data_IF_107509792126
#
_entry.id   IF_107509792126
#
_cell.length_a   1.000
_cell.length_b   1.000
_cell.length_c   1.000
_cell.angle_alpha   90.00
_cell.angle_beta   90.00
_cell.angle_gamma   90.00
#
_symmetry.space_group_name_H-M   'P 1'
#
loop_
_entity.id
_entity.type
_entity.pdbx_description
1 polymer ?
#
# COMPACT_ATOMS: atom_id res chain seq x y z
N UNK A 1 14.06 5.35 17.43
CA UNK A 1 13.57 4.78 18.34
C UNK A 1 13.61 5.38 19.87
N UNK A 2 15.03 5.92 19.99
CA UNK A 2 15.11 6.81 21.43
C UNK A 2 14.71 8.04 21.65
N UNK A 3 14.23 8.69 20.32
CA UNK A 3 13.78 9.98 20.77
C UNK A 3 11.96 9.93 21.33
N UNK A 4 11.45 8.53 20.92
CA UNK A 4 10.04 7.94 21.52
C UNK A 4 10.00 7.36 22.74
N UNK A 5 10.84 7.26 23.41
CA UNK A 5 10.99 6.41 24.52
C UNK A 5 11.89 7.54 25.94
N UNK A 6 12.74 8.66 25.28
CA UNK A 6 12.98 9.14 26.16
C UNK A 6 11.04 10.25 26.41
N UNK A 7 10.58 10.17 25.37
CA UNK A 7 9.50 10.93 25.55
C UNK A 7 8.45 10.24 26.33
N UNK A 8 8.13 8.85 26.40
CA UNK A 8 7.44 7.66 27.36
C UNK A 8 7.90 8.21 28.55
N UNK A 9 9.68 8.40 29.00
CA UNK A 9 9.69 8.21 30.39
C UNK A 9 9.45 9.82 30.98
N UNK A 10 9.56 10.76 30.19
CA UNK A 10 9.05 12.07 30.87
C UNK A 10 7.68 12.04 31.15
N UNK A 11 6.45 11.43 30.31
CA UNK A 11 5.27 11.20 30.21
C UNK A 11 4.95 10.36 31.40
N UNK A 12 6.14 9.51 31.89
CA UNK A 12 5.73 8.91 32.87
C UNK A 12 5.98 9.34 34.22
N UNK A 13 6.91 10.26 34.48
CA UNK A 13 7.42 10.95 35.55
C UNK A 13 5.89 11.61 35.73
N UNK A 14 5.77 12.67 34.91
CA UNK A 14 3.86 13.26 35.09
C UNK A 14 3.38 13.20 35.64
N UNK A 15 3.18 11.83 34.85
CA UNK A 15 1.66 10.71 35.72
C UNK A 15 1.61 10.53 36.64
N UNK A 16 3.00 9.77 37.03
CA UNK A 16 3.56 9.33 38.51
C UNK A 16 3.11 10.48 39.58
N UNK A 17 3.56 11.89 39.35
CA UNK A 17 3.42 13.45 39.89
C UNK A 17 1.76 13.67 40.13
N UNK A 18 1.01 12.96 39.43
CA UNK A 18 -0.31 13.44 38.97
C UNK A 18 -0.94 13.55 40.74
N UNK A 19 -1.22 14.20 41.53
CA UNK A 19 -2.10 13.65 43.05
C UNK A 19 -3.38 12.92 42.65
N UNK A 20 -4.27 13.61 41.63
CA UNK A 20 -5.35 12.51 41.21
C UNK A 20 -4.94 12.31 39.37
N UNK A 21 -5.39 11.19 39.31
CA UNK A 21 -5.31 10.25 38.22
C UNK A 21 -6.73 10.27 37.15
N UNK A 22 -7.05 10.89 36.07
CA UNK A 22 -8.26 11.05 35.72
C UNK A 22 -8.51 9.97 34.53
N UNK A 23 -8.88 9.68 33.61
CA UNK A 23 -9.47 8.76 32.64
C UNK A 23 -8.31 8.65 31.70
N UNK A 24 -8.28 10.33 31.29
CA UNK A 24 -7.57 10.81 30.25
C UNK A 24 -6.10 10.59 30.14
N UNK A 25 -5.57 10.95 32.02
CA UNK A 25 -3.74 10.40 31.88
C UNK A 25 -3.78 9.33 31.99
N UNK A 26 -4.69 7.83 32.32
CA UNK A 26 -4.49 6.67 31.70
C UNK A 26 -4.36 6.15 30.88
N UNK A 27 -5.86 6.99 30.01
CA UNK A 27 -5.61 6.26 28.61
C UNK A 27 -4.50 7.14 27.76
N UNK A 28 -4.26 8.24 27.81
CA UNK A 28 -2.70 8.38 27.29
C UNK A 28 -1.54 7.72 27.39
N UNK A 29 -1.19 7.60 28.76
CA UNK A 29 -0.12 6.09 29.22
C UNK A 29 -0.33 5.03 28.42
N UNK A 30 -1.46 3.92 28.17
CA UNK A 30 -1.68 3.17 27.36
C UNK A 30 -1.83 2.78 26.51
N UNK A 31 -2.27 4.38 25.73
CA UNK A 31 -1.93 4.44 24.21
C UNK A 31 -0.48 4.58 24.37
N UNK A 32 0.26 5.56 24.29
CA UNK A 32 1.60 5.31 24.60
C UNK A 32 2.30 4.38 24.50
N UNK A 33 1.94 3.70 25.51
CA UNK A 33 3.32 2.43 25.71
C UNK A 33 2.56 1.56 24.13
N UNK A 34 1.61 1.34 24.16
CA UNK A 34 0.98 0.63 23.09
C UNK A 34 1.80 0.64 21.86
N UNK A 35 1.43 1.97 21.29
CA UNK A 35 2.22 2.82 20.27
C UNK A 35 3.72 2.41 20.20
N UNK A 36 4.05 2.13 21.28
CA UNK A 36 6.14 1.86 21.42
C UNK A 36 6.10 0.37 21.68
N UNK A 37 5.16 -0.70 21.16
CA UNK A 37 5.03 -2.02 21.83
C UNK A 37 5.58 -2.00 23.14
N UNK A 38 5.76 -1.65 23.83
CA UNK A 38 5.68 -1.81 25.58
C UNK A 38 4.30 -2.57 26.21
N UNK A 39 3.83 -3.50 25.63
CA UNK A 39 2.82 -4.20 25.67
C UNK A 39 2.18 -4.24 27.51
N UNK A 40 3.48 -5.15 27.53
CA UNK A 40 3.59 -5.88 29.15
C UNK A 40 3.03 -4.51 30.49
N UNK A 41 3.74 -3.17 30.20
CA UNK A 41 3.71 -1.44 30.52
C UNK A 41 2.04 -1.22 30.27
N UNK A 42 1.69 -1.57 28.86
CA UNK A 42 0.12 -0.77 28.75
C UNK A 42 -1.03 -1.89 29.45
N UNK A 43 -0.84 -2.97 29.21
CA UNK A 43 -1.77 -4.13 29.94
C UNK A 43 -1.68 -3.69 31.65
N UNK A 44 -0.48 -3.47 32.37
CA UNK A 44 0.00 -2.80 33.72
C UNK A 44 -0.88 -1.80 33.99
N UNK A 45 -0.94 -0.86 33.43
CA UNK A 45 -1.05 0.41 33.05
C UNK A 45 -3.41 0.19 33.46
N UNK A 46 -3.47 -0.47 32.43
CA UNK A 46 -4.98 -0.95 32.17
C UNK A 46 -5.37 -1.69 33.39
N UNK A 47 -4.49 -2.58 33.90
CA UNK A 47 -4.91 -3.09 35.30
C UNK A 47 -5.34 -2.27 35.92
N UNK A 48 -4.11 -1.51 36.32
CA UNK A 48 -4.35 -0.74 37.75
C UNK A 48 -5.28 0.70 37.04
N UNK A 49 -6.01 0.91 36.53
CA UNK A 49 -6.49 1.86 36.15
C UNK A 49 -8.23 1.81 37.29
N UNK A 50 -8.56 2.67 37.75
CA UNK A 50 -9.83 2.18 38.29
C UNK A 50 -11.02 1.89 37.67
N UNK A 51 -11.39 2.42 36.50
CA UNK A 51 -12.25 2.91 35.96
C UNK A 51 -12.14 2.64 34.19
N UNK A 52 -12.59 1.74 33.51
CA UNK A 52 -12.10 1.59 32.15
C UNK A 52 -13.43 1.98 31.35
N UNK A 53 -13.36 2.45 30.14
CA UNK A 53 -13.79 2.83 28.78
C UNK A 53 -13.55 2.07 28.02
N UNK A 54 -14.66 2.60 26.73
CA UNK A 54 -14.14 2.26 25.08
C UNK A 54 -12.64 2.29 24.73
N UNK A 55 -12.25 3.56 25.05
CA UNK A 55 -10.84 4.12 24.78
C UNK A 55 -9.37 3.24 25.14
N UNK A 56 -9.83 2.90 26.72
CA UNK A 56 -8.99 2.41 27.42
C UNK A 56 -8.92 0.49 26.61
N UNK A 57 -10.05 -0.15 26.56
CA UNK A 57 -10.09 -1.25 25.31
C UNK A 57 -9.38 -1.55 24.02
N UNK A 58 -10.01 -0.31 23.57
CA UNK A 58 -9.48 -0.09 22.24
C UNK A 58 -8.09 -0.08 21.80
N UNK A 59 -7.48 0.58 22.65
CA UNK A 59 -6.00 1.21 23.16
C UNK A 59 -5.11 -0.16 23.25
N UNK A 60 -5.44 -0.61 24.29
CA UNK A 60 -4.89 -2.04 24.56
C UNK A 60 -4.77 -2.96 23.32
N UNK A 61 -6.17 -3.59 22.85
CA UNK A 61 -6.44 -4.13 21.67
C UNK A 61 -5.96 -3.89 20.70
N UNK A 62 -5.89 -2.80 20.16
CA UNK A 62 -4.98 -2.06 18.81
C UNK A 62 -3.55 -2.55 19.19
N UNK A 63 -2.65 -2.36 20.03
CA UNK A 63 -1.54 -2.63 20.52
C UNK A 63 -1.79 -3.92 20.47
N UNK A 64 -1.56 -5.15 20.41
CA UNK A 64 -1.56 -6.10 20.56
C UNK A 64 -2.12 -7.20 19.04
N UNK A 65 -3.04 -6.04 18.57
CA UNK A 65 -3.33 -6.61 17.20
C UNK A 65 -2.30 -5.88 16.18
N UNK A 66 -1.31 -5.05 16.16
CA UNK A 66 -0.63 -4.35 15.87
C UNK A 66 0.95 -5.29 15.80
N UNK A 67 1.16 -5.98 16.93
CA UNK A 67 2.01 -7.11 17.16
C UNK A 67 1.46 -8.44 16.57
N UNK A 68 0.01 -8.96 15.91
CA UNK A 68 -0.26 -10.42 15.49
C UNK A 68 -0.76 -11.31 16.62
N UNK A 69 -0.80 -10.33 17.90
CA UNK A 69 -1.14 -11.06 19.15
C UNK A 69 -3.04 -11.91 19.09
N UNK A 70 -3.27 -12.13 18.14
CA UNK A 70 -4.77 -12.75 17.67
C UNK A 70 -4.69 -13.31 19.40
N UNK A 71 -4.20 -14.18 20.39
CA UNK A 71 -5.19 -14.85 21.58
C UNK A 71 -5.47 -13.48 22.02
N UNK A 72 -4.72 -12.95 22.36
CA UNK A 72 -4.79 -11.91 23.18
C UNK A 72 -5.58 -10.81 22.89
N UNK A 73 -5.64 -10.42 21.80
CA UNK A 73 -7.01 -9.50 21.12
C UNK A 73 -8.58 -10.06 21.17
N UNK A 74 -8.37 -11.33 21.30
CA UNK A 74 -9.91 -11.67 21.46
C UNK A 74 -10.12 -12.15 23.01
N UNK A 75 -9.03 -12.19 23.99
CA UNK A 75 -9.29 -12.36 25.32
C UNK A 75 -9.68 -10.86 25.78
N UNK A 76 -9.19 -9.59 25.64
CA UNK A 76 -9.48 -8.29 25.72
C UNK A 76 -10.85 -8.16 25.20
N UNK A 77 -10.85 -8.78 24.16
CA UNK A 77 -12.24 -8.51 23.58
C UNK A 77 -13.37 -8.98 24.38
N UNK A 78 -13.27 -10.10 24.72
CA UNK A 78 -14.10 -11.20 25.47
C UNK A 78 -14.03 -10.42 26.65
N UNK A 79 -13.54 -10.48 27.58
CA UNK A 79 -13.24 -9.44 28.44
C UNK A 79 -14.53 -8.18 28.76
N UNK A 80 -13.79 -7.45 27.27
CA UNK A 80 -14.37 -5.80 27.41
C UNK A 80 -16.13 -6.11 27.29
N UNK A 81 -16.47 -6.96 26.45
CA UNK A 81 -18.28 -7.93 26.23
C UNK A 81 -18.60 -8.19 27.45
N UNK A 82 -17.99 -9.12 28.37
CA UNK A 82 -17.94 -9.41 30.10
C UNK A 82 -18.33 -8.26 30.85
N UNK A 83 -17.89 -7.07 30.38
CA UNK A 83 -17.86 -6.13 31.11
C UNK A 83 -18.71 -4.98 31.06
N UNK A 84 -19.77 -5.80 29.85
CA UNK A 84 -21.03 -4.79 29.83
C UNK A 84 -20.11 -3.13 28.66
N UNK A 85 -19.16 -2.82 28.15
CA UNK A 85 -18.55 -2.46 27.12
C UNK A 85 -19.18 -2.90 26.05
N UNK A 86 -19.75 -2.17 25.28
CA UNK A 86 -20.38 -2.38 23.99
C UNK A 86 -19.56 -2.07 22.99
N UNK A 87 -18.96 -3.19 21.97
CA UNK A 87 -17.86 -2.43 20.75
C UNK A 87 -18.23 -1.86 19.93
N UNK A 88 -17.66 -0.95 19.25
CA UNK A 88 -17.34 0.22 18.31
C UNK A 88 -17.33 -0.06 17.14
N UNK A 89 -17.14 0.66 16.00
CA UNK A 89 -16.91 0.51 14.88
C UNK A 89 -15.10 0.70 14.95
N UNK A 90 -14.41 0.95 15.86
CA UNK A 90 -13.30 0.94 15.97
C UNK A 90 -13.12 -0.05 16.79
N UNK A 91 -13.25 -0.95 17.58
CA UNK A 91 -12.75 -1.82 18.35
C UNK A 91 -13.51 -3.39 16.87
N UNK A 92 -14.14 -2.55 16.22
CA UNK A 92 -15.09 -4.09 14.96
C UNK A 92 -13.32 -4.44 14.16
N UNK A 93 -13.06 -3.01 13.57
CA UNK A 93 -12.18 -3.08 12.66
C UNK A 93 -10.93 -3.13 13.68
N UNK A 94 -10.33 -3.13 14.54
CA UNK A 94 -8.87 -4.02 15.28
C UNK A 94 -9.17 -5.28 14.83
N UNK A 95 -10.64 -5.87 15.17
CA UNK A 95 -10.68 -7.17 15.27
C UNK A 95 -10.41 -7.92 14.02
N UNK A 96 -10.98 -7.02 12.62
CA UNK A 96 -10.86 -7.31 11.28
C UNK A 96 -9.67 -6.98 10.76
N UNK A 97 -9.02 -6.46 11.32
CA UNK A 97 -7.44 -5.87 11.31
C UNK A 97 -6.64 -7.52 11.28
N UNK A 98 -6.43 -7.86 13.30
CA UNK A 98 -5.81 -8.64 13.83
C UNK A 98 -6.15 -10.03 12.85
N UNK A 99 -7.69 -10.45 12.16
CA UNK A 99 -7.83 -11.84 11.60
C UNK A 99 -7.20 -11.70 10.20
N UNK A 100 -7.40 -10.34 9.59
CA UNK A 100 -6.14 -10.09 8.61
C UNK A 100 -4.98 -10.57 8.58
N UNK A 101 -4.00 -10.23 9.51
CA UNK A 101 -3.03 -10.56 10.08
C UNK A 101 -2.50 -12.16 10.00
N UNK A 102 -3.79 -13.00 10.73
CA UNK A 102 -3.17 -13.97 10.63
C UNK A 102 -3.84 -14.91 9.69
N UNK A 103 -3.92 -15.03 8.61
CA UNK A 103 -5.01 -15.22 7.28
C UNK A 103 -5.99 -15.77 7.48
N UNK A 104 -6.90 -15.77 9.14
CA UNK A 104 -7.88 -16.09 9.72
C UNK A 104 -9.12 -16.57 9.04
N UNK A 105 -9.48 -16.51 7.79
CA UNK A 105 -10.82 -16.44 7.24
C UNK A 105 -11.95 -16.93 8.02
N UNK A 106 -12.21 -18.18 8.58
CA UNK A 106 -12.76 -18.48 9.49
C UNK A 106 -13.22 -17.14 10.37
N UNK A 107 -12.13 -16.64 11.32
CA UNK A 107 -12.15 -15.42 12.50
C UNK A 107 -12.59 -14.39 11.41
N UNK A 108 -11.92 -13.56 10.36
CA UNK A 108 -12.88 -12.85 9.65
C UNK A 108 -14.46 -13.20 9.13
N UNK A 109 -14.80 -14.01 9.06
CA UNK A 109 -16.60 -14.35 9.02
C UNK A 109 -17.26 -13.91 10.08
N UNK A 110 -16.66 -14.85 11.35
CA UNK A 110 -17.34 -14.41 12.46
C UNK A 110 -17.46 -13.20 12.90
N UNK A 111 -16.23 -12.38 12.75
CA UNK A 111 -16.21 -10.94 13.19
C UNK A 111 -17.28 -9.79 12.58
N UNK A 112 -17.30 -10.49 10.80
CA UNK A 112 -17.97 -9.83 9.89
C UNK A 112 -19.70 -10.21 10.31
N UNK A 113 -19.99 -11.33 10.67
CA UNK A 113 -21.53 -11.42 11.17
C UNK A 113 -21.74 -11.06 12.07
N UNK A 114 -20.58 -10.59 13.02
CA UNK A 114 -20.99 -9.68 14.59
C UNK A 114 -21.35 -8.37 13.81
N UNK A 115 -20.77 -7.21 12.95
CA UNK A 115 -20.90 -6.23 12.71
C UNK A 115 -22.27 -6.07 12.59
N UNK A 116 -23.05 -7.00 10.98
CA UNK A 116 -24.08 -7.34 10.59
C UNK A 116 -25.25 -7.34 11.70
N UNK A 117 -24.89 -8.49 12.77
CA UNK A 117 -26.29 -8.65 13.64
C UNK A 117 -25.73 -7.70 14.67
N UNK A 118 -24.83 -6.69 14.92
CA UNK A 118 -25.23 -5.79 16.05
C UNK A 118 -25.72 -4.19 15.37
N UNK A 119 -26.31 -4.21 13.77
CA UNK A 119 -26.92 -3.29 13.25
C UNK A 119 -25.77 -2.08 13.12
N UNK A 120 -24.15 -2.63 12.77
CA UNK A 120 -23.45 -1.47 12.75
C UNK A 120 -23.45 -1.11 11.42
N UNK A 121 -23.19 0.04 10.79
CA UNK A 121 -23.11 0.88 9.26
C UNK A 121 -21.78 0.32 8.93
N UNK A 122 -21.92 -0.27 8.04
CA UNK A 122 -20.58 -0.80 6.89
C UNK A 122 -20.30 0.60 6.16
N UNK A 123 -19.59 1.55 6.56
CA UNK A 123 -19.35 2.61 5.83
C UNK A 123 -18.17 2.05 4.94
N UNK A 124 -17.34 3.38 3.90
CA UNK A 124 -15.93 3.23 3.24
C UNK A 124 -15.07 2.85 4.07
N UNK A 125 -14.89 2.98 5.67
CA UNK A 125 -13.96 2.30 6.44
C UNK A 125 -13.89 1.35 6.57
N UNK A 126 -15.05 0.85 7.37
CA UNK A 126 -15.46 -0.52 7.69
C UNK A 126 -15.23 -1.46 6.42
N UNK A 127 -15.76 -0.99 5.49
CA UNK A 127 -15.69 -1.66 4.10
C UNK A 127 -14.35 -2.18 3.70
N UNK A 128 -13.80 -0.62 3.61
CA UNK A 128 -12.34 -1.19 3.11
C UNK A 128 -11.64 -2.24 4.05
N UNK A 129 -11.51 -2.47 5.21
CA UNK A 129 -10.91 -2.99 6.13
C UNK A 129 -11.77 -4.24 6.26
N UNK A 130 -12.74 -5.02 5.61
CA UNK A 130 -13.19 -6.20 5.46
C UNK A 130 -13.01 -6.76 4.27
N UNK A 131 -12.54 -5.54 3.01
CA UNK A 131 -12.28 -6.31 1.54
C UNK A 131 -10.81 -6.33 1.75
N UNK A 132 -9.97 -5.68 2.86
CA UNK A 132 -8.51 -6.29 2.86
C UNK A 132 -8.22 -7.19 3.65
N UNK A 133 -9.44 -7.78 4.61
CA UNK A 133 -9.29 -9.04 5.29
C UNK A 133 -9.61 -9.94 4.67
N UNK A 134 -10.81 -9.75 3.58
CA UNK A 134 -11.52 -10.87 2.52
C UNK A 134 -10.08 -11.31 1.75
N UNK A 135 -9.02 -10.39 1.15
CA UNK A 135 -8.38 -10.75 0.32
C UNK A 135 -7.04 -11.44 0.85
N UNK A 136 -6.73 -11.06 1.84
CA UNK A 136 -5.30 -11.50 2.72
C UNK A 136 -5.48 -13.03 3.16
N UNK A 137 -7.06 -13.06 3.29
CA UNK A 137 -7.83 -14.50 4.11
C UNK A 137 -7.97 -15.22 1.99
N UNK A 138 -7.65 -14.67 1.19
CA UNK A 138 -7.93 -16.02 0.19
C UNK A 138 -8.94 -15.77 -0.44
N UNK A 139 -10.12 -15.28 0.16
CA UNK A 139 -11.20 -15.22 -0.33
C UNK A 139 -11.89 -13.77 -1.08
N UNK A 140 -11.50 -13.81 -2.06
CA UNK A 140 -11.60 -12.30 -3.47
C UNK A 140 -13.25 -12.39 -3.49
N UNK A 141 -13.79 -13.32 -3.58
CA UNK A 141 -15.35 -13.69 -3.90
C UNK A 141 -16.35 -12.84 -2.70
N UNK A 142 -15.66 -12.65 -1.21
CA UNK A 142 -16.09 -12.14 -0.26
C UNK A 142 -16.11 -10.98 -0.16
N UNK A 143 -14.28 -10.28 -0.56
CA UNK A 143 -14.06 -9.12 -0.63
C UNK A 143 -15.05 -8.47 -1.90
N UNK A 144 -15.19 -8.82 -2.78
CA UNK A 144 -16.12 -8.39 -3.98
C UNK A 144 -17.84 -8.04 -3.63
N UNK A 145 -18.35 -9.41 -2.75
CA UNK A 145 -19.72 -8.76 -1.90
C UNK A 145 -19.37 -8.26 -1.34
N UNK A 146 -18.75 -7.69 -0.46
CA UNK A 146 -18.53 -6.48 0.95
C UNK A 146 -18.38 -5.24 0.07
N UNK A 147 -17.60 -5.21 -1.29
CA UNK A 147 -17.19 -4.39 -2.32
C UNK A 147 -19.17 -3.60 -3.11
N UNK A 148 -19.03 -4.79 -3.58
CA UNK A 148 -20.54 -4.32 -3.98
C UNK A 148 -21.79 -3.32 -3.15
N UNK A 149 -21.81 -4.17 -1.65
CA UNK A 149 -22.68 -4.16 -0.98
C UNK A 149 -22.30 -2.34 -0.60
N UNK A 150 -21.25 -1.42 -0.47
CA UNK A 150 -21.52 -0.22 -0.17
C UNK A 150 -21.64 0.66 -1.09
N UNK A 151 -22.58 1.47 -0.33
CA UNK A 151 -23.49 2.09 -1.39
C UNK A 151 -22.68 3.56 -1.64
N UNK A 152 -21.24 4.13 -0.54
CA UNK A 152 -20.32 5.20 -1.02
C UNK A 152 -18.98 4.60 -1.30
N UNK A 153 -18.44 4.66 -2.53
CA UNK A 153 -16.61 3.97 -2.10
C UNK A 153 -16.11 5.36 -2.45
N UNK A 154 -14.96 5.42 -1.85
CA UNK A 154 -13.71 6.44 -1.56
C UNK A 154 -12.73 5.74 -2.58
N UNK A 155 -12.27 6.71 -3.26
CA UNK A 155 -10.78 6.14 -3.41
C UNK A 155 -10.15 4.89 -3.09
N UNK A 156 -9.74 4.63 -1.33
CA UNK A 156 -9.46 3.87 -0.13
C UNK A 156 -9.87 2.84 -0.74
N UNK A 157 -11.44 2.67 -1.05
CA UNK A 157 -12.25 1.69 -1.59
C UNK A 157 -11.98 1.12 -2.85
N UNK A 158 -11.83 1.34 -3.76
CA UNK A 158 -11.43 1.28 -5.12
C UNK A 158 -9.78 0.56 -5.00
N UNK A 159 -8.71 1.42 -4.18
CA UNK A 159 -7.51 1.26 -4.52
C UNK A 159 -7.65 -0.11 -3.50
N UNK A 160 -8.17 -0.22 -2.36
CA UNK A 160 -8.24 -1.42 -1.92
C UNK A 160 -8.29 -3.11 -2.57
N UNK A 161 -9.57 -2.81 -3.38
CA UNK A 161 -10.37 -3.71 -3.98
C UNK A 161 -9.33 -4.22 -5.26
N UNK A 162 -8.50 -3.30 -5.66
CA UNK A 162 -7.96 -3.37 -6.94
C UNK A 162 -6.49 -4.16 -6.47
N UNK A 163 -6.20 -3.48 -5.70
CA UNK A 163 -5.05 -4.12 -4.99
C UNK A 163 -5.08 -5.76 -4.35
N UNK A 164 -6.37 -5.90 -3.82
CA UNK A 164 -6.46 -7.19 -3.46
C UNK A 164 -6.87 -8.21 -4.66
N UNK A 165 -7.06 -7.92 -5.96
CA UNK A 165 -7.31 -8.77 -7.36
C UNK A 165 -5.85 -8.63 -7.55
N UNK A 166 -4.55 -7.78 -7.27
CA UNK A 166 -3.70 -8.09 -7.69
C UNK A 166 -2.86 -9.23 -7.08
N UNK A 167 -2.73 -8.95 -5.48
CA UNK A 167 -2.55 -10.00 -4.33
C UNK A 167 -2.69 -11.71 -5.11
N UNK A 168 -4.17 -11.57 -5.39
CA UNK A 168 -4.68 -12.88 -5.68
C UNK A 168 -4.27 -13.02 -6.80
N UNK A 169 -4.50 -12.55 -8.16
CA UNK A 169 -3.68 -12.69 -9.64
C UNK A 169 -2.09 -13.25 -9.27
N UNK A 170 -1.42 -13.28 -8.55
CA UNK A 170 -0.18 -13.62 -7.72
C UNK A 170 -0.20 -15.15 -7.40
N UNK A 171 -1.16 -15.10 -6.17
CA UNK A 171 -1.43 -16.52 -5.62
C UNK A 171 -1.71 -17.37 -6.70
N UNK A 172 -2.46 -16.94 -8.05
CA UNK A 172 -2.88 -18.28 -9.21
C UNK A 172 -2.16 -18.21 -10.03
N UNK A 173 -0.81 -17.08 -9.75
CA UNK A 173 0.05 -17.08 -10.84
C UNK A 173 1.40 -17.96 -9.89
N UNK A 174 1.25 -17.98 -9.00
CA UNK A 174 2.37 -19.65 -8.16
C UNK A 174 1.66 -20.44 -8.24
N UNK A 175 0.14 -20.68 -8.10
CA UNK A 175 -0.46 -21.74 -7.93
C UNK A 175 0.09 -22.99 -9.23
N UNK A 176 0.51 -22.24 -10.58
CA UNK A 176 0.68 -22.88 -11.67
C UNK A 176 1.64 -23.62 -11.28
N UNK A 177 2.84 -23.17 -10.95
CA UNK A 177 4.49 -24.11 -10.54
C UNK A 177 4.11 -24.76 -9.81
N UNK A 178 3.44 -24.46 -8.57
CA UNK A 178 3.70 -25.03 -7.13
C UNK A 178 2.61 -26.18 -6.69
N UNK A 179 1.30 -26.00 -7.56
CA UNK A 179 0.21 -27.37 -7.38
C UNK A 179 0.18 -27.50 -8.71
N UNK A 180 0.16 -27.39 -10.10
CA UNK A 180 0.25 -27.89 -11.13
C UNK A 180 1.23 -28.12 -12.03
N UNK A 181 2.84 -27.96 -11.38
CA UNK A 181 3.80 -28.20 -12.53
C UNK A 181 3.72 -27.31 -13.39
N UNK A 182 3.05 -26.51 -14.00
CA UNK A 182 3.02 -25.50 -15.18
C UNK A 182 4.14 -24.36 -15.27
N UNK A 183 5.09 -24.79 -15.98
CA UNK A 183 5.91 -23.24 -15.79
C UNK A 183 5.47 -22.12 -16.25
N UNK A 184 5.23 -20.47 -15.36
CA UNK A 184 4.75 -19.65 -16.26
C UNK A 184 5.19 -19.11 -17.65
N UNK A 185 4.76 -19.03 -18.41
CA UNK A 185 5.47 -18.18 -19.76
C UNK A 185 5.52 -16.89 -19.83
N UNK A 186 5.62 -16.50 -21.23
CA UNK A 186 5.72 -14.70 -20.70
C UNK A 186 4.66 -13.42 -20.73
N UNK A 187 3.51 -14.81 -21.53
CA UNK A 187 2.18 -14.09 -21.53
C UNK A 187 1.92 -13.67 -20.00
N UNK A 188 2.14 -15.19 -19.19
CA UNK A 188 1.73 -14.63 -17.70
C UNK A 188 2.08 -13.54 -16.79
N UNK A 189 3.51 -13.75 -16.90
CA UNK A 189 4.72 -12.56 -16.82
C UNK A 189 3.91 -10.80 -16.79
N UNK A 190 3.38 -11.26 -18.55
CA UNK A 190 3.63 -9.83 -18.87
C UNK A 190 2.18 -9.18 -18.22
N UNK A 191 1.11 -9.83 -18.51
CA UNK A 191 0.05 -10.29 -17.50
C UNK A 191 0.36 -9.62 -16.05
N UNK A 192 0.66 -9.70 -15.04
CA UNK A 192 1.25 -9.67 -13.76
C UNK A 192 1.71 -8.09 -13.87
N UNK A 193 3.31 -7.74 -14.77
CA UNK A 193 3.65 -6.26 -15.04
C UNK A 193 2.69 -5.83 -15.24
N UNK A 194 1.61 -5.91 -16.25
CA UNK A 194 1.00 -4.93 -16.75
C UNK A 194 -0.11 -4.50 -15.64
N UNK A 195 -0.37 -5.40 -14.70
CA UNK A 195 -1.32 -5.25 -13.26
C UNK A 195 -0.74 -4.22 -12.78
N UNK A 196 0.34 -4.77 -12.19
CA UNK A 196 1.39 -3.98 -11.34
C UNK A 196 1.83 -2.54 -11.74
N UNK A 197 2.04 -2.27 -12.56
CA UNK A 197 2.89 -1.14 -13.47
C UNK A 197 1.44 -0.18 -13.36
N UNK A 198 0.06 -0.77 -14.38
CA UNK A 198 -0.81 0.40 -14.02
C UNK A 198 -1.74 0.49 -12.36
N UNK A 199 -1.28 -0.26 -11.56
CA UNK A 199 -1.57 0.03 -10.03
C UNK A 199 -0.73 0.96 -9.22
N UNK A 200 0.37 1.82 -10.21
CA UNK A 200 1.44 1.93 -9.67
C UNK A 200 2.43 1.40 -8.61
N UNK A 201 2.50 -0.02 -8.68
CA UNK A 201 3.25 -0.73 -7.93
C UNK A 201 4.72 -1.04 -8.44
N UNK A 202 5.56 -0.17 -8.78
CA UNK A 202 6.32 -0.15 -9.85
C UNK A 202 7.59 -0.78 -9.60
N UNK A 203 7.61 -1.34 -7.82
CA UNK A 203 8.23 -2.14 -7.19
C UNK A 203 8.34 -3.15 -7.05
N UNK A 204 7.18 -3.93 -7.34
CA UNK A 204 6.65 -4.76 -7.59
C UNK A 204 6.96 -5.26 -9.03
N UNK A 205 6.50 -4.51 -9.77
CA UNK A 205 6.52 -4.68 -11.35
C UNK A 205 7.87 -5.03 -11.59
N UNK A 206 8.71 -4.25 -11.18
CA UNK A 206 10.65 -4.32 -10.96
C UNK A 206 10.61 -5.46 -10.53
N UNK A 207 10.82 -6.10 -9.48
CA UNK A 207 10.62 -7.38 -9.09
C UNK A 207 10.04 -8.36 -10.15
N UNK A 208 8.48 -8.20 -10.48
CA UNK A 208 8.38 -9.51 -11.30
C UNK A 208 8.86 -9.80 -12.59
N UNK A 209 9.72 -8.56 -13.21
CA UNK A 209 10.61 -8.49 -14.02
C UNK A 209 11.85 -9.44 -14.23
N UNK A 210 12.61 -8.80 -12.36
CA UNK A 210 13.99 -9.65 -12.37
C UNK A 210 13.71 -10.84 -12.38
N UNK A 211 12.86 -11.48 -11.96
CA UNK A 211 12.42 -13.31 -11.52
C UNK A 211 11.99 -13.41 -12.59
N UNK A 212 12.02 -13.17 -13.79
CA UNK A 212 11.94 -13.71 -15.15
C UNK A 212 13.01 -14.56 -15.85
N UNK A 213 12.56 -15.97 -15.91
CA UNK A 213 13.69 -17.12 -16.62
C UNK A 213 13.91 -16.61 -17.73
N UNK A 214 13.13 -15.54 -18.18
CA UNK A 214 13.70 -15.33 -19.86
C UNK A 214 13.66 -13.80 -19.79
N UNK A 215 13.69 -13.25 -21.41
CA UNK A 215 13.76 -12.03 -21.64
C UNK A 215 12.69 -11.25 -21.56
N UNK A 216 12.57 -9.86 -21.02
CA UNK A 216 11.03 -9.54 -21.22
C UNK A 216 10.88 -9.05 -22.39
N UNK A 217 9.35 -8.98 -23.14
CA UNK A 217 9.08 -8.78 -24.22
C UNK A 217 8.94 -7.37 -24.57
N UNK A 218 8.90 -6.30 -25.63
CA UNK A 218 8.35 -5.12 -26.34
C UNK A 218 7.28 -4.51 -25.27
N UNK A 219 6.58 -5.53 -24.71
CA UNK A 219 5.25 -4.84 -24.35
C UNK A 219 5.20 -4.30 -22.88
N UNK A 220 6.18 -5.87 -22.15
CA UNK A 220 6.47 -5.62 -20.81
C UNK A 220 7.13 -4.31 -20.33
N UNK A 221 7.98 -3.99 -21.17
CA UNK A 221 8.46 -2.74 -21.33
C UNK A 221 8.30 -1.36 -21.60
N UNK A 222 7.01 -1.76 -22.48
CA UNK A 222 6.27 -0.47 -22.98
C UNK A 222 5.37 -0.15 -21.87
N UNK A 223 4.82 -1.34 -21.04
CA UNK A 223 3.82 -1.21 -19.80
C UNK A 223 4.38 -0.45 -18.95
N UNK A 224 5.79 -1.01 -18.02
CA UNK A 224 6.88 -0.20 -17.29
C UNK A 224 6.84 1.05 -17.51
N UNK A 225 7.05 1.81 -18.55
CA UNK A 225 7.42 2.96 -19.31
C UNK A 225 6.06 3.76 -19.57
N UNK A 226 5.15 3.39 -19.68
CA UNK A 226 3.98 4.14 -19.83
C UNK A 226 3.52 4.03 -17.98
N UNK A 227 4.02 3.39 -17.05
CA UNK A 227 3.12 3.66 -15.97
C UNK A 227 3.87 4.51 -14.98
N UNK A 228 5.73 4.39 -15.15
CA UNK A 228 7.11 5.73 -14.65
C UNK A 228 6.18 6.87 -15.10
N UNK A 229 5.68 6.77 -16.34
CA UNK A 229 5.47 8.48 -16.82
C UNK A 229 4.68 9.08 -16.02
N UNK A 230 3.11 7.38 -15.66
CA UNK A 230 2.14 8.59 -14.72
C UNK A 230 2.91 8.39 -13.11
N UNK A 231 3.57 7.63 -12.71
CA UNK A 231 3.90 7.56 -11.46
C UNK A 231 5.30 8.30 -10.92
N UNK A 232 5.96 8.87 -11.84
CA UNK A 232 6.79 9.41 -11.67
C UNK A 232 8.26 8.59 -11.43
N UNK A 233 8.52 7.62 -11.84
CA UNK A 233 9.62 6.72 -11.12
C UNK A 233 10.78 6.76 -12.42
N UNK A 234 11.48 7.47 -12.52
CA UNK A 234 12.51 7.87 -13.55
C UNK A 234 13.42 7.09 -13.45
N UNK A 235 14.14 6.16 -12.57
CA UNK A 235 14.76 5.26 -12.98
C UNK A 235 14.52 3.89 -13.52
N UNK A 236 13.30 3.38 -12.86
CA UNK A 236 12.70 2.48 -13.86
C UNK A 236 12.52 2.90 -15.40
N UNK A 237 12.13 4.43 -15.38
CA UNK A 237 11.69 4.43 -16.39
C UNK A 237 13.14 4.30 -17.61
N UNK A 238 14.15 4.47 -16.89
CA UNK A 238 15.50 4.56 -18.07
C UNK A 238 15.85 3.67 -17.94
N UNK A 239 15.77 2.23 -17.60
CA UNK A 239 15.93 0.81 -17.07
C UNK A 239 15.36 0.57 -18.36
N UNK A 240 13.88 0.32 -18.55
CA UNK A 240 12.71 0.15 -19.55
C UNK A 240 13.16 0.71 -20.37
N UNK A 241 13.77 1.92 -20.60
CA UNK A 241 13.95 2.29 -22.53
C UNK A 241 15.06 1.93 -22.83
N UNK A 242 16.07 1.57 -22.04
CA UNK A 242 17.97 1.26 -22.54
C UNK A 242 16.99 -0.51 -22.67
N UNK A 243 16.47 -0.83 -22.42
CA UNK A 243 16.20 -2.00 -22.36
C UNK A 243 15.48 -1.92 -23.69
N UNK A 244 14.31 -1.61 -23.86
CA UNK A 244 13.77 -1.31 -25.44
C UNK A 244 14.17 -0.56 -26.43
N UNK A 245 15.40 0.34 -26.19
CA UNK A 245 16.09 0.16 -26.91
C UNK A 245 16.79 -0.68 -27.74
N UNK A 246 17.42 -1.97 -27.15
CA UNK A 246 18.05 -3.02 -27.92
C UNK A 246 17.15 -3.57 -28.44
N UNK A 247 15.68 -3.88 -28.55
CA UNK A 247 14.77 -4.57 -28.59
C UNK A 247 14.23 -4.06 -30.17
N UNK A 248 14.49 -2.58 -29.83
CA UNK A 248 13.87 -1.84 -31.13
C UNK A 248 15.15 -0.64 -31.23
N UNK A 249 16.20 -0.96 -31.78
CA UNK A 249 17.08 -0.07 -32.20
C UNK A 249 16.58 1.26 -33.13
N UNK A 250 15.55 0.85 -34.43
CA UNK A 250 15.61 1.74 -35.11
C UNK A 250 14.46 2.27 -35.41
N UNK A 251 13.74 2.27 -33.51
CA UNK A 251 12.30 3.36 -33.37
C UNK A 251 12.45 4.18 -32.78
N UNK A 252 12.28 5.77 -33.56
CA UNK A 252 12.95 6.92 -32.49
C UNK A 252 12.21 7.13 -31.68
N UNK A 253 11.12 6.61 -30.86
CA UNK A 253 10.36 6.90 -29.67
C UNK A 253 11.06 6.74 -28.69
N UNK A 254 12.05 5.40 -28.28
CA UNK A 254 12.73 5.22 -27.32
C UNK A 254 13.98 6.49 -27.05
N UNK A 255 14.38 6.33 -28.28
CA UNK A 255 15.56 7.45 -28.01
C UNK A 255 15.14 9.24 -27.41
N UNK A 256 14.24 9.39 -28.25
CA UNK A 256 13.56 10.88 -27.73
C UNK A 256 13.20 10.82 -26.10
N UNK A 257 12.56 9.57 -26.08
CA UNK A 257 12.05 10.07 -24.22
C UNK A 257 13.37 9.66 -23.66
N UNK A 258 14.49 8.70 -24.19
CA UNK A 258 15.33 8.53 -22.75
C UNK A 258 16.03 9.36 -22.57
N UNK A 259 16.70 10.30 -23.87
CA UNK A 259 17.07 11.77 -23.80
C UNK A 259 16.30 12.65 -23.07
N UNK A 260 14.87 12.65 -23.02
CA UNK A 260 14.10 13.85 -22.54
C UNK A 260 14.10 13.62 -20.76
N UNK A 261 13.66 12.54 -20.36
CA UNK A 261 14.29 11.94 -18.86
C UNK A 261 15.22 12.30 -18.26
N UNK A 262 16.49 12.00 -19.17
CA UNK A 262 17.78 12.47 -19.16
C UNK A 262 18.41 14.12 -18.59
N UNK A 263 17.46 14.71 -19.64
CA UNK A 263 17.11 16.60 -19.78
C UNK A 263 16.25 16.92 -18.11
N UNK A 264 15.31 16.08 -17.97
CA UNK A 264 14.41 16.23 -16.89
C UNK A 264 15.14 15.87 -15.09
N UNK A 265 16.03 15.26 -15.46
CA UNK A 265 17.14 14.85 -14.40
C UNK A 265 18.38 15.35 -14.24
N UNK A 266 18.45 16.81 -15.31
CA UNK A 266 19.82 17.28 -15.45
C UNK A 266 20.93 16.48 -15.87
N UNK A 267 20.43 15.53 -16.05
CA UNK A 267 21.83 14.94 -16.83
C UNK A 267 22.21 15.19 -18.35
N UNK A 268 22.32 16.71 -19.07
CA UNK A 268 21.97 16.78 -20.10
C UNK A 268 23.47 16.19 -20.88
N UNK A 269 24.55 15.69 -20.62
CA UNK A 269 25.23 15.23 -21.05
C UNK A 269 24.94 13.28 -21.60
N UNK A 270 24.29 12.95 -20.79
CA UNK A 270 23.76 11.66 -21.52
C UNK A 270 22.81 11.90 -22.44
N UNK A 271 21.76 12.85 -22.13
CA UNK A 271 20.61 13.34 -22.75
C UNK A 271 21.28 13.63 -24.34
N UNK A 272 22.22 14.58 -24.90
CA UNK A 272 22.90 14.82 -26.13
C UNK A 272 23.53 13.52 -26.35
N UNK A 273 24.30 12.21 -25.85
CA UNK A 273 25.14 11.37 -26.36
C UNK A 273 23.45 10.13 -26.73
N UNK A 274 22.83 9.96 -26.31
CA UNK A 274 21.51 9.33 -26.58
C UNK A 274 20.98 9.89 -27.89
N UNK A 275 20.61 11.57 -27.95
CA UNK A 275 20.65 11.40 -29.76
C UNK A 275 21.80 11.90 -30.81
N UNK A 276 22.82 12.02 -30.26
CA UNK A 276 23.61 11.64 -31.12
C UNK A 276 24.12 9.91 -31.45
N UNK A 277 23.68 9.14 -31.02
CA UNK A 277 23.52 7.70 -31.04
C UNK A 277 22.69 7.06 -31.98
N UNK A 278 21.55 8.51 -31.56
CA UNK A 278 20.28 8.27 -32.54
C UNK A 278 20.96 8.65 -34.34
N UNK A 279 20.91 10.07 -34.09
CA UNK A 279 21.84 9.97 -35.09
C UNK A 279 22.59 9.68 -36.32
N UNK A 280 23.65 9.20 -35.54
CA UNK A 280 25.15 8.09 -36.14
C UNK A 280 23.97 6.74 -36.65
N UNK A 281 22.79 6.52 -35.87
CA UNK A 281 22.05 5.28 -36.40
C UNK A 281 21.25 5.51 -37.74
N UNK A 282 21.50 6.96 -38.31
CA UNK A 282 19.99 7.20 -38.81
C UNK A 282 18.99 7.15 -38.77
N UNK A 283 18.17 6.94 -37.84
CA UNK A 283 16.79 6.68 -37.17
C UNK A 283 16.88 8.15 -36.84
N UNK A 284 16.00 8.73 -37.87
CA UNK A 284 15.33 10.29 -38.11
C UNK A 284 13.85 10.27 -37.55
N UNK A 285 13.60 11.36 -36.92
CA UNK A 285 12.74 12.03 -35.91
C UNK A 285 11.66 12.24 -37.12
N UNK A 286 10.48 10.95 -36.60
CA UNK A 286 8.78 11.26 -37.45
C UNK A 286 8.28 12.73 -37.08
N UNK A 287 8.50 13.87 -38.89
CA UNK A 287 8.18 15.07 -38.33
C UNK A 287 7.05 15.49 -38.08
N UNK A 288 6.18 15.30 -36.92
CA UNK A 288 4.88 16.08 -36.70
C UNK A 288 5.26 16.03 -35.27
N UNK A 289 5.80 17.27 -35.05
CA UNK A 289 5.81 18.26 -33.96
C UNK A 289 6.85 19.30 -34.18
N UNK A 290 6.85 20.59 -35.25
CA UNK A 290 8.06 21.19 -35.59
C UNK A 290 8.25 21.97 -34.38
N UNK A 291 10.12 22.18 -33.95
CA UNK A 291 10.84 23.53 -33.62
C UNK A 291 10.09 24.35 -32.74
N UNK A 292 10.03 23.94 -31.32
CA UNK A 292 9.96 24.32 -30.17
C UNK A 292 11.32 24.14 -29.37
N UNK A 293 11.30 25.75 -29.23
CA UNK A 293 12.88 26.27 -28.58
C UNK A 293 13.47 26.00 -26.83
N UNK A 294 14.06 25.33 -26.62
CA UNK A 294 14.26 24.85 -25.48
C UNK A 294 13.78 25.83 -24.36
N UNK A 295 13.31 27.13 -24.60
CA UNK A 295 12.76 27.98 -23.22
C UNK A 295 11.25 28.22 -23.16
N UNK A 296 10.42 27.39 -24.08
CA UNK A 296 8.91 27.60 -23.91
C UNK A 296 8.30 26.40 -23.80
N UNK A 297 9.19 25.22 -22.67
CA UNK A 297 8.37 24.11 -22.01
C UNK A 297 7.86 24.69 -20.50
N UNK A 298 8.87 25.68 -20.25
CA UNK A 298 8.96 26.30 -19.23
C UNK A 298 7.17 26.76 -18.39
N UNK A 299 6.78 27.49 -19.83
CA UNK A 299 5.78 28.08 -19.78
C UNK A 299 4.21 27.54 -20.07
N UNK A 300 4.36 25.80 -20.56
CA UNK A 300 3.13 25.03 -21.00
C UNK A 300 3.11 23.70 -20.29
N UNK A 301 4.48 23.85 -18.70
CA UNK A 301 3.55 22.81 -17.56
C UNK A 301 3.49 23.70 -16.45
N UNK A 302 3.56 25.09 -16.41
CA UNK A 302 3.32 25.98 -15.39
C UNK A 302 2.96 26.66 -15.52
N UNK A 303 1.74 27.16 -15.81
CA UNK A 303 0.25 27.94 -16.09
C UNK A 303 0.59 29.40 -15.12
N UNK A 304 0.79 29.45 -13.45
CA UNK A 304 0.42 29.44 -12.28
C UNK A 304 1.29 30.04 -11.34
N UNK A 305 2.77 30.68 -11.63
CA UNK A 305 4.00 31.10 -11.01
C UNK A 305 3.72 32.25 -11.67
N UNK A 306 3.16 33.35 -11.28
CA UNK A 306 3.75 34.63 -11.74
C UNK A 306 2.16 35.71 -11.76
N UNK A 307 1.47 35.47 -10.27
CA UNK A 307 0.63 36.66 -9.97
C UNK A 307 0.17 37.04 -8.60
N UNK A 308 0.91 36.85 -7.22
CA UNK A 308 1.00 37.80 -6.30
C UNK A 308 1.89 37.17 -5.43
#
# INVERSE_FOLDING_TARGET
MYVKCKKLESARRIFDALVEKDIISWNTMIAGYAKVGELDLAHTFFDHMPRRNLFSWNSLISGYSQKGDYMMVMSLFNCMVLNNVRPDSVTMAILVHAAAEIGGLEQGKLIHSLVVRMQMKVDAFMGSALIDMYCKCGSIERAFMVFRGLTEKDVNVWTTMITGFAFHGIEIFNSMKENYGIEPGIEHYGCLVDLFARSGRLAEAEEVVDKMPMKPSRSIWGSIVGACRAHGNMELAERALTELLKLEPDEPGGYILLSNIYATSGRWSCSDKIREHMERRGVKRSLLMGNVCPVRLFLIIWPNICLK
#
